data_IF_143594843275
#
_entry.id   IF_143594843275
#
_cell.length_a   1.000
_cell.length_b   1.000
_cell.length_c   1.000
_cell.angle_alpha   90.00
_cell.angle_beta   90.00
_cell.angle_gamma   90.00
#
_symmetry.space_group_name_H-M   'P 1'
#
loop_
_entity.id
_entity.type
_entity.pdbx_description
1 polymer ?
#
# COMPACT_ATOMS: atom_id res chain seq x y z
N UNK A 1 28.82 1.58 16.65
CA UNK A 1 27.67 1.39 16.79
C UNK A 1 27.27 -0.40 17.66
N UNK A 2 27.14 0.19 18.88
CA UNK A 2 26.94 -1.38 19.66
C UNK A 2 26.13 -2.16 19.25
N UNK A 3 26.05 -3.38 18.65
CA UNK A 3 24.74 -3.92 18.95
C UNK A 3 24.55 -4.32 20.22
N UNK A 4 24.12 -3.39 21.12
CA UNK A 4 23.64 -4.06 22.57
C UNK A 4 22.21 -4.23 22.21
N UNK A 5 22.04 -5.64 22.18
CA UNK A 5 20.58 -6.03 22.49
C UNK A 5 20.03 -5.91 24.09
N UNK A 6 19.35 -5.59 24.10
CA UNK A 6 18.27 -5.79 25.23
C UNK A 6 16.78 -6.26 24.87
N UNK A 7 16.02 -6.90 25.87
CA UNK A 7 14.95 -7.55 26.02
C UNK A 7 14.16 -6.58 25.16
N UNK A 8 13.52 -5.19 25.84
CA UNK A 8 12.85 -4.42 25.31
C UNK A 8 12.89 -3.95 23.47
N UNK A 9 14.34 -4.68 23.46
CA UNK A 9 14.26 -3.93 21.61
C UNK A 9 12.70 -4.88 20.94
N UNK A 10 13.20 -6.04 21.44
CA UNK A 10 12.07 -7.40 20.67
C UNK A 10 10.47 -6.54 20.79
N UNK A 11 10.32 -6.09 21.82
CA UNK A 11 9.49 -5.95 22.52
C UNK A 11 9.24 -4.61 21.04
N UNK A 12 10.25 -3.53 20.89
CA UNK A 12 10.01 -2.42 19.93
C UNK A 12 9.60 -3.04 18.74
N UNK A 13 10.41 -3.67 18.09
CA UNK A 13 10.38 -4.86 16.68
C UNK A 13 8.80 -5.15 16.71
N UNK A 14 8.39 -6.06 17.79
CA UNK A 14 7.25 -6.55 17.49
C UNK A 14 6.14 -5.50 17.28
N UNK A 15 5.94 -3.77 18.09
CA UNK A 15 5.54 -2.72 18.29
C UNK A 15 5.77 -2.41 16.75
N UNK A 16 6.69 -2.31 16.32
CA UNK A 16 7.14 -1.83 14.87
C UNK A 16 5.99 -2.36 14.00
N UNK A 17 6.19 -3.75 13.88
CA UNK A 17 5.76 -4.68 12.77
C UNK A 17 4.31 -4.53 13.24
N UNK A 18 3.58 -4.68 14.19
CA UNK A 18 2.44 -4.05 14.43
C UNK A 18 1.28 -2.86 14.11
N UNK A 19 2.26 -1.80 14.22
CA UNK A 19 2.14 -0.58 13.57
C UNK A 19 2.26 -0.79 11.97
N UNK A 20 3.72 -1.04 11.66
CA UNK A 20 3.50 -1.14 9.97
C UNK A 20 2.24 -2.00 9.60
N UNK A 21 1.77 -3.08 10.40
CA UNK A 21 0.98 -3.63 9.64
C UNK A 21 -0.45 -3.04 9.66
N UNK A 22 -0.69 -2.23 10.47
CA UNK A 22 -2.00 -1.13 10.94
C UNK A 22 -1.85 0.07 10.00
N UNK A 23 -0.46 0.94 9.91
CA UNK A 23 -0.48 2.18 9.23
C UNK A 23 -0.70 1.73 7.70
N UNK A 24 -0.07 0.27 7.47
CA UNK A 24 -0.05 -0.01 6.02
C UNK A 24 -1.27 -0.94 5.02
N UNK A 25 -2.35 -0.64 5.95
CA UNK A 25 -3.46 -1.51 5.65
C UNK A 25 -4.27 -1.06 4.49
N UNK A 26 -3.78 0.56 4.11
CA UNK A 26 -4.40 1.32 3.03
C UNK A 26 -3.42 1.09 1.89
N UNK A 27 -2.19 1.07 2.64
CA UNK A 27 -1.14 1.04 1.38
C UNK A 27 -1.26 -0.45 0.48
N UNK A 28 -1.56 -1.44 1.27
CA UNK A 28 -1.98 -2.88 0.97
C UNK A 28 -3.10 -2.81 -0.33
N UNK A 29 -4.11 -2.06 0.33
CA UNK A 29 -5.12 -2.01 -0.95
C UNK A 29 -4.68 -1.17 -2.11
N UNK A 30 -3.93 -0.20 -2.35
CA UNK A 30 -3.23 0.18 -3.32
C UNK A 30 -2.60 -0.38 -4.37
N UNK A 31 -1.80 -0.97 -3.49
CA UNK A 31 -0.47 -1.73 -4.04
C UNK A 31 -1.45 -3.64 -4.61
N UNK A 32 -2.57 -3.79 -4.31
CA UNK A 32 -3.41 -4.70 -4.66
C UNK A 32 -4.01 -4.07 -6.22
N UNK A 33 -4.77 -3.27 -5.77
CA UNK A 33 -5.27 -2.46 -7.44
C UNK A 33 -4.25 -2.07 -8.15
N UNK A 34 -3.17 -1.98 -8.04
CA UNK A 34 -2.17 -1.31 -9.27
C UNK A 34 -1.50 -2.43 -9.66
N UNK A 35 -1.29 -3.87 -9.32
CA UNK A 35 -0.96 -4.98 -9.73
C UNK A 35 -1.99 -5.39 -10.40
N UNK A 36 -3.33 -5.50 -9.99
CA UNK A 36 -4.63 -6.33 -11.12
C UNK A 36 -4.43 -5.93 -12.66
N UNK A 37 -4.11 -4.41 -12.47
CA UNK A 37 -3.74 -4.14 -14.09
C UNK A 37 -2.87 -5.26 -15.20
N UNK A 38 -2.03 -6.04 -14.33
CA UNK A 38 -0.63 -6.80 -14.90
C UNK A 38 -2.01 -8.36 -15.38
N UNK A 39 -1.37 -9.24 -16.42
CA UNK A 39 -1.74 -10.44 -16.49
C UNK A 39 -1.16 -10.93 -14.36
N UNK A 40 -1.59 -12.32 -14.83
CA UNK A 40 -1.77 -13.07 -13.28
C UNK A 40 -0.20 -13.57 -12.61
N UNK A 41 0.63 -14.21 -13.50
CA UNK A 41 1.70 -14.46 -13.80
C UNK A 41 2.83 -13.19 -13.64
N UNK A 42 2.24 -12.45 -13.78
CA UNK A 42 3.18 -11.10 -14.25
C UNK A 42 3.10 -10.40 -12.16
N UNK A 43 1.98 -10.42 -11.74
CA UNK A 43 1.49 -10.11 -10.97
C UNK A 43 2.19 -9.96 -9.54
N UNK A 44 2.46 -11.56 -9.41
CA UNK A 44 3.28 -12.32 -8.06
C UNK A 44 4.95 -11.76 -8.30
N UNK A 45 5.37 -11.69 -9.71
CA UNK A 45 6.85 -10.90 -10.31
C UNK A 45 6.82 -9.32 -10.08
N UNK A 46 6.00 -8.95 -10.30
CA UNK A 46 5.74 -7.41 -9.82
C UNK A 46 5.88 -7.15 -8.39
N UNK A 47 4.92 -7.65 -7.59
CA UNK A 47 5.34 -8.12 -6.50
C UNK A 47 6.24 -8.57 -5.69
N UNK A 48 7.18 -9.36 -6.18
CA UNK A 48 8.31 -9.80 -5.55
C UNK A 48 9.36 -8.67 -5.42
N UNK A 49 9.72 -7.67 -6.72
CA UNK A 49 10.23 -6.80 -6.95
C UNK A 49 10.18 -5.59 -6.63
N UNK A 50 8.71 -5.53 -5.95
CA UNK A 50 7.98 -4.10 -5.24
C UNK A 50 8.70 -4.68 -4.02
N UNK A 51 8.62 -5.82 -3.68
CA UNK A 51 9.58 -5.92 -2.16
C UNK A 51 10.94 -6.09 -1.99
N UNK A 52 11.40 -5.95 -3.25
CA UNK A 52 13.04 -5.74 -3.18
C UNK A 52 13.60 -4.25 -2.79
N UNK A 53 12.64 -3.89 -3.90
CA UNK A 53 12.86 -2.32 -3.99
C UNK A 53 12.35 -1.27 -2.84
N UNK A 54 11.52 -2.04 -1.80
CA UNK A 54 10.43 -1.74 -0.30
C UNK A 54 11.94 -1.91 0.47
N UNK A 55 12.65 -2.74 0.48
CA UNK A 55 13.18 -3.28 1.66
C UNK A 55 14.77 -2.29 1.02
N UNK A 56 15.38 -1.85 -0.01
CA UNK A 56 16.73 -1.34 -0.41
C UNK A 56 15.83 0.38 -0.02
N UNK A 57 14.62 0.66 -0.43
CA UNK A 57 14.54 1.71 -0.29
C UNK A 57 14.39 2.14 1.70
N UNK A 58 13.91 0.93 2.15
CA UNK A 58 13.38 1.60 3.69
C UNK A 58 14.71 1.33 4.50
N UNK A 59 15.86 0.88 4.29
CA UNK A 59 16.79 0.90 4.47
C UNK A 59 17.91 2.02 4.20
N UNK A 60 17.63 2.52 3.01
CA UNK A 60 18.00 4.16 2.87
C UNK A 60 17.40 5.09 3.04
N UNK A 61 16.52 4.76 3.82
CA UNK A 61 15.25 5.98 4.03
C UNK A 61 15.37 5.89 5.50
N UNK A 62 16.16 4.91 5.96
CA UNK A 62 15.98 4.70 7.96
C UNK A 62 17.11 5.57 8.09
N UNK A 63 18.33 5.05 7.26
CA UNK A 63 19.63 5.61 7.25
C UNK A 63 19.78 7.30 6.53
N UNK A 64 19.05 7.66 6.04
CA UNK A 64 18.59 9.66 5.73
C UNK A 64 17.35 9.91 6.45
N UNK A 65 16.98 9.54 7.21
CA UNK A 65 15.48 9.53 7.75
C UNK A 65 15.23 11.19 8.28
N UNK A 66 16.89 11.62 9.34
CA UNK A 66 16.89 13.22 9.44
C UNK A 66 16.65 14.03 8.68
N UNK A 67 17.38 13.57 6.89
CA UNK A 67 17.40 14.12 6.03
C UNK A 67 15.53 13.83 5.17
N UNK A 68 15.02 13.29 4.89
CA UNK A 68 13.76 12.56 4.94
C UNK A 68 12.78 13.81 5.26
N UNK A 69 12.97 13.57 6.83
CA UNK A 69 11.87 14.72 7.45
C UNK A 69 11.58 16.11 7.20
N UNK A 70 12.79 16.73 6.20
CA UNK A 70 12.37 17.87 5.72
C UNK A 70 12.04 18.11 3.78
N UNK A 71 11.67 16.25 3.65
CA UNK A 71 11.21 16.37 1.90
C UNK A 71 9.64 16.57 2.21
N UNK A 72 8.96 17.40 2.48
CA UNK A 72 7.47 18.05 2.57
C UNK A 72 6.97 17.86 1.03
N UNK A 73 7.87 17.81 0.10
CA UNK A 73 7.57 18.01 -1.65
C UNK A 73 6.99 16.53 -1.63
N UNK A 74 8.01 15.51 -1.00
CA UNK A 74 7.23 14.00 -1.39
C UNK A 74 5.44 13.68 -0.76
N UNK A 75 5.42 14.25 0.10
CA UNK A 75 3.61 14.45 0.65
C UNK A 75 2.46 15.54 -0.43
N UNK A 76 3.55 16.21 -0.84
CA UNK A 76 2.90 17.26 -2.08
C UNK A 76 2.37 16.27 -3.26
N UNK A 77 3.91 15.55 -4.01
CA UNK A 77 3.79 15.03 -4.83
C UNK A 77 3.05 13.47 -4.81
N UNK A 78 3.07 13.17 -4.37
CA UNK A 78 2.74 11.92 -3.65
C UNK A 78 1.19 12.23 -3.68
N UNK A 79 1.00 13.12 -2.44
CA UNK A 79 -0.54 13.21 -2.39
C UNK A 79 -1.54 13.70 -3.52
N UNK A 80 -1.05 14.41 -4.95
CA UNK A 80 -1.33 14.63 -6.09
C UNK A 80 -1.66 13.38 -6.72
N UNK A 81 -0.24 12.79 -6.63
CA UNK A 81 -0.27 11.43 -7.44
C UNK A 81 -1.24 10.52 -7.08
N UNK A 82 -1.50 10.41 -5.72
CA UNK A 82 -2.74 9.48 -5.53
C UNK A 82 -4.02 10.05 -5.96
N UNK A 83 -4.55 11.61 -5.69
CA UNK A 83 -5.71 11.70 -5.91
C UNK A 83 -5.77 11.54 -7.92
N UNK A 84 -4.68 11.77 -8.58
CA UNK A 84 -4.69 11.83 -9.94
C UNK A 84 -5.16 9.94 -10.41
N UNK A 85 -4.94 8.98 -9.48
CA UNK A 85 -5.17 7.91 -10.14
C UNK A 85 -6.71 7.74 -9.91
N UNK A 86 -7.60 7.94 -8.74
CA UNK A 86 -9.29 8.01 -9.16
C UNK A 86 -9.42 9.11 -9.73
N UNK A 87 -9.09 10.20 -10.51
CA UNK A 87 -9.70 10.82 -11.16
C UNK A 87 -9.60 10.06 -12.19
N UNK A 88 -8.59 9.89 -13.07
CA UNK A 88 -8.47 9.14 -13.84
C UNK A 88 -9.66 7.86 -14.02
N UNK A 89 -9.62 6.94 -13.10
CA UNK A 89 -10.25 5.66 -12.75
C UNK A 89 -11.87 6.63 -13.20
N UNK A 90 -12.53 7.35 -12.36
CA UNK A 90 -13.70 7.64 -12.16
C UNK A 90 -14.05 8.14 -13.58
N UNK A 91 -13.27 9.75 -13.99
CA UNK A 91 -13.75 10.61 -15.08
C UNK A 91 -13.13 9.90 -16.61
N UNK A 92 -12.10 9.34 -16.62
CA UNK A 92 -11.69 8.69 -18.02
C UNK A 92 -11.50 7.52 -18.04
N UNK A 93 -12.08 6.51 -16.93
CA UNK A 93 -12.65 5.34 -17.32
C UNK A 93 -14.09 5.51 -18.07
N UNK A 94 -14.11 3.94 -19.01
CA UNK A 94 -15.48 4.22 -19.62
C UNK A 94 -17.02 3.88 -18.61
N UNK A 95 -18.03 3.11 -19.34
CA UNK A 95 -19.17 3.05 -18.53
C UNK A 95 -18.61 2.39 -17.66
N UNK A 96 -20.03 2.41 -16.79
CA UNK A 96 -20.03 1.86 -15.14
C UNK A 96 -19.01 -0.20 -14.97
N UNK A 97 -19.61 -0.73 -16.17
CA UNK A 97 -19.19 -2.48 -16.09
C UNK A 97 -17.73 -2.50 -17.24
N UNK A 98 -17.14 -1.31 -17.50
CA UNK A 98 -15.77 -1.12 -18.02
C UNK A 98 -15.18 -0.62 -16.85
N UNK A 99 -15.16 -0.04 -15.87
CA UNK A 99 -14.66 0.22 -14.63
C UNK A 99 -14.99 -0.47 -13.57
N UNK A 100 -15.53 -1.79 -13.57
CA UNK A 100 -15.22 -2.73 -12.60
C UNK A 100 -14.05 -3.80 -12.91
N UNK A 101 -13.59 -3.90 -14.35
CA UNK A 101 -12.57 -3.84 -14.51
C UNK A 101 -11.27 -3.53 -14.58
N UNK A 102 -10.07 -4.19 -13.54
CA UNK A 102 -8.93 -3.42 -13.52
C UNK A 102 -8.28 -3.01 -14.36
N UNK A 103 -8.04 -1.64 -14.01
CA UNK A 103 -7.35 -0.69 -15.28
C UNK A 103 -6.43 -1.63 -16.05
N UNK A 104 -6.02 -2.06 -17.09
CA UNK A 104 -4.96 -2.58 -17.79
C UNK A 104 -4.14 -1.77 -17.77
N UNK A 105 -2.93 -2.65 -17.32
CA UNK A 105 -1.18 -1.67 -17.46
C UNK A 105 -1.08 -1.54 -18.78
N UNK A 106 -0.86 -0.65 -18.56
CA UNK A 106 -0.10 0.66 -20.23
C UNK A 106 1.49 0.91 -20.18
N UNK A 107 2.07 0.83 -20.72
CA UNK A 107 3.35 1.14 -21.29
C UNK A 107 3.60 2.27 -20.62
N UNK A 108 4.72 2.58 -20.02
CA UNK A 108 4.91 4.09 -19.83
C UNK A 108 6.50 4.66 -19.80
N UNK A 109 6.64 5.88 -20.26
CA UNK A 109 7.72 6.47 -20.43
C UNK A 109 9.26 5.71 -21.46
N UNK A 110 8.52 4.71 -22.07
CA UNK A 110 9.33 3.83 -23.16
C UNK A 110 9.49 2.17 -22.47
N UNK A 111 9.05 2.23 -21.12
CA UNK A 111 8.75 0.87 -19.88
C UNK A 111 7.96 0.00 -20.70
N UNK A 112 7.66 -1.63 -20.90
CA UNK A 112 6.88 -2.19 -20.84
C UNK A 112 5.96 -2.14 -19.56
N UNK A 113 4.59 -2.37 -19.75
CA UNK A 113 3.40 -2.38 -19.13
C UNK A 113 3.83 -3.23 -17.47
N UNK A 114 4.44 -4.23 -17.34
CA UNK A 114 5.01 -4.44 -16.18
C UNK A 114 6.08 -4.04 -15.66
N UNK A 115 7.26 -3.27 -16.58
CA UNK A 115 8.31 -2.49 -15.43
C UNK A 115 7.34 -1.40 -14.82
N UNK A 116 6.77 -0.56 -15.83
CA UNK A 116 5.53 0.42 -15.74
C UNK A 116 4.52 0.29 -14.08
N UNK A 117 4.20 -0.70 -13.89
CA UNK A 117 3.33 -0.77 -12.83
C UNK A 117 4.54 -1.25 -11.84
N UNK A 118 5.62 -1.63 -12.05
CA UNK A 118 7.06 -2.42 -10.81
C UNK A 118 7.35 -0.75 -10.16
N UNK A 119 7.06 0.32 -10.95
CA UNK A 119 7.86 1.50 -10.82
C UNK A 119 6.51 2.43 -10.13
N UNK A 120 5.72 2.30 -10.52
CA UNK A 120 4.36 3.03 -9.83
C UNK A 120 4.37 2.43 -8.60
N UNK A 121 4.28 0.71 -8.64
CA UNK A 121 4.32 0.03 -6.78
C UNK A 121 5.08 0.86 -6.06
N UNK A 122 6.51 0.64 -6.54
CA UNK A 122 7.26 1.20 -5.84
C UNK A 122 7.37 3.10 -5.54
N UNK A 123 6.87 3.64 -6.24
CA UNK A 123 6.63 5.29 -5.88
C UNK A 123 5.56 5.27 -4.94
N UNK A 124 4.61 4.58 -5.23
CA UNK A 124 3.28 4.35 -3.68
C UNK A 124 3.96 4.52 -2.62
N UNK A 125 5.19 3.02 -2.79
CA UNK A 125 5.18 2.53 -1.25
C UNK A 125 6.82 3.41 -0.64
N UNK A 126 7.03 4.34 -1.29
CA UNK A 126 7.90 5.33 -1.28
C UNK A 126 7.31 6.20 -0.46
N UNK A 127 6.24 6.82 -0.93
CA UNK A 127 5.13 8.04 -0.40
C UNK A 127 4.13 7.44 0.82
N UNK A 128 4.27 6.28 0.94
CA UNK A 128 3.56 5.73 2.19
C UNK A 128 4.64 5.64 3.29
N UNK A 129 5.61 4.74 3.17
CA UNK A 129 7.03 4.41 4.06
C UNK A 129 7.45 5.57 4.88
N UNK A 130 7.27 7.03 4.26
CA UNK A 130 7.52 7.88 4.68
C UNK A 130 7.33 8.55 6.21
N UNK A 131 5.65 8.03 6.66
CA UNK A 131 5.11 8.04 7.54
C UNK A 131 5.52 6.87 8.77
N UNK A 132 5.46 5.93 8.32
CA UNK A 132 6.31 4.65 9.34
C UNK A 132 7.15 4.97 9.44
N UNK A 133 8.31 5.08 8.77
CA UNK A 133 9.81 5.53 9.21
C UNK A 133 10.06 6.40 10.30
N UNK A 134 9.91 7.63 10.18
CA UNK A 134 8.96 8.48 11.18
C UNK A 134 8.79 8.55 12.18
N UNK A 135 7.55 7.32 12.44
CA UNK A 135 7.22 6.75 13.79
C UNK A 135 8.18 5.51 14.53
N UNK A 136 8.49 5.36 13.44
CA UNK A 136 9.70 4.19 13.42
C UNK A 136 11.07 4.74 13.85
N UNK A 137 11.74 5.63 13.62
CA UNK A 137 13.01 6.62 14.17
C UNK A 137 12.58 7.15 15.72
N UNK A 138 10.82 7.68 15.75
CA UNK A 138 10.51 8.13 17.32
C UNK A 138 11.13 7.27 18.31
N UNK A 139 10.39 5.92 17.98
CA UNK A 139 10.27 4.43 18.53
C UNK A 139 11.53 4.22 19.30
N UNK A 140 12.92 4.32 18.69
CA UNK A 140 14.07 3.53 19.05
C UNK A 140 15.27 4.81 18.41
N UNK A 141 16.28 4.89 19.07
CA UNK A 141 17.25 5.07 18.44
C UNK A 141 17.98 4.64 18.18
N UNK A 142 18.01 3.02 18.05
CA UNK A 142 18.90 2.17 17.41
C UNK A 142 18.10 1.87 16.00
N UNK A 143 19.47 2.10 15.35
CA UNK A 143 19.08 1.74 13.87
C UNK A 143 18.58 0.69 13.57
N UNK A 144 19.15 -0.23 14.06
CA UNK A 144 19.12 -1.94 13.29
C UNK A 144 17.89 -2.27 13.86
N UNK A 145 17.25 -1.94 15.20
CA UNK A 145 15.77 -2.22 15.56
C UNK A 145 14.90 -1.86 14.40
N UNK A 146 14.77 -0.46 14.34
CA UNK A 146 14.19 0.14 13.02
C UNK A 146 13.95 -0.59 11.58
N UNK A 147 15.48 -0.87 11.41
CA UNK A 147 15.22 -1.49 9.71
C UNK A 147 14.98 -3.19 10.26
N UNK A 148 15.09 -3.43 11.51
CA UNK A 148 14.60 -4.76 11.37
C UNK A 148 13.12 -5.03 11.10
N UNK A 149 12.79 -3.96 12.06
CA UNK A 149 10.64 -3.97 12.19
C UNK A 149 10.27 -3.42 10.93
N UNK A 150 11.36 -2.67 10.32
CA UNK A 150 10.53 -2.02 9.51
C UNK A 150 10.47 -3.38 7.96
N UNK A 151 11.75 -4.03 8.01
CA UNK A 151 11.68 -5.48 7.32
C UNK A 151 10.49 -6.38 7.51
N UNK A 152 9.95 -6.21 8.67
CA UNK A 152 9.72 -7.61 9.05
C UNK A 152 7.80 -6.89 8.93
N UNK A 153 7.51 -6.00 8.86
CA UNK A 153 6.62 -5.38 8.81
C UNK A 153 6.30 -5.19 7.28
N UNK A 154 6.93 -4.96 6.58
CA UNK A 154 7.07 -4.86 4.74
C UNK A 154 6.66 -6.68 4.38
N UNK A 155 6.94 -7.50 4.85
CA UNK A 155 6.72 -9.32 4.89
C UNK A 155 5.25 -9.24 5.74
N UNK A 156 4.88 -8.55 7.02
CA UNK A 156 3.79 -9.15 6.94
C UNK A 156 2.59 -7.93 6.53
N UNK A 157 2.80 -7.09 5.46
CA UNK A 157 1.99 -6.16 4.73
C UNK A 157 1.83 -7.06 3.60
N UNK A 158 2.54 -7.53 3.02
CA UNK A 158 2.99 -8.77 1.80
C UNK A 158 1.51 -9.68 2.02
N UNK A 159 1.44 -10.38 3.35
CA UNK A 159 0.52 -11.51 3.14
C UNK A 159 -0.50 -10.85 3.52
N UNK A 160 -0.46 -9.47 3.83
CA UNK A 160 -1.60 -8.74 3.78
C UNK A 160 -3.11 -8.55 2.28
N UNK A 161 -1.71 -8.06 1.43
CA UNK A 161 -1.48 -7.64 0.12
C UNK A 161 -2.15 -9.14 -0.87
N UNK A 162 -1.78 -10.02 -0.28
CA UNK A 162 -2.18 -11.47 -1.00
C UNK A 162 -3.83 -12.09 -1.20
N UNK A 163 -4.20 -11.79 0.13
CA UNK A 163 -5.66 -12.12 0.91
C UNK A 163 -6.46 -10.64 0.14
N UNK A 164 -5.74 -9.31 0.16
CA UNK A 164 -7.13 -8.39 -0.19
C UNK A 164 -6.81 -8.87 -2.10
N UNK A 165 -5.77 -8.83 -2.49
CA UNK A 165 -5.64 -9.31 -3.96
C UNK A 165 -7.06 -10.48 -4.32
N UNK A 166 -7.17 -11.27 -3.58
CA UNK A 166 -7.90 -12.40 -3.96
C UNK A 166 -9.29 -11.98 -3.71
N UNK A 167 -9.77 -11.62 -2.62
CA UNK A 167 -10.68 -10.22 -2.51
C UNK A 167 -11.42 -9.83 -3.60
N UNK A 168 -10.35 -8.96 -3.56
CA UNK A 168 -10.49 -8.10 -5.09
C UNK A 168 -11.16 -8.61 -6.37
N UNK A 169 -10.37 -9.71 -6.17
CA UNK A 169 -11.07 -10.45 -7.70
C UNK A 169 -11.89 -11.34 -7.40
N UNK A 170 -11.88 -11.58 -6.45
CA UNK A 170 -13.35 -12.33 -6.29
C UNK A 170 -15.05 -11.15 -6.29
N UNK A 171 -14.54 -10.15 -5.71
CA UNK A 171 -15.49 -8.72 -5.70
C UNK A 171 -15.10 -7.83 -6.27
N UNK A 172 -15.53 -7.47 -7.86
CA UNK A 172 -14.73 -6.55 -8.79
C UNK A 172 -15.34 -5.13 -8.21
N UNK A 173 -16.38 -5.14 -7.74
CA UNK A 173 -16.90 -3.84 -7.45
C UNK A 173 -16.21 -3.12 -5.96
N UNK A 174 -15.18 -3.77 -5.57
CA UNK A 174 -14.28 -3.69 -4.45
C UNK A 174 -13.38 -2.90 -5.37
N UNK A 175 -12.79 -2.85 -6.79
CA UNK A 175 -12.04 -1.61 -7.41
C UNK A 175 -12.73 -0.39 -7.44
N UNK A 176 -13.81 0.64 -7.02
CA UNK A 176 -14.41 1.80 -6.67
C UNK A 176 -14.09 1.60 -5.52
N UNK A 177 -14.44 1.36 -4.44
CA UNK A 177 -13.65 1.37 -3.11
C UNK A 177 -12.49 1.53 -2.53
N UNK A 178 -11.59 0.56 -3.37
CA UNK A 178 -10.43 0.55 -3.33
C UNK A 178 -9.65 2.64 -3.82
N UNK A 179 -10.41 2.69 -5.08
CA UNK A 179 -10.09 4.32 -5.53
C UNK A 179 -10.75 5.52 -4.42
N UNK A 180 -11.26 4.74 -4.11
CA UNK A 180 -12.21 5.72 -3.06
C UNK A 180 -11.25 6.01 -1.49
N UNK A 181 -10.82 5.40 -1.26
CA UNK A 181 -9.83 4.75 -0.05
C UNK A 181 -8.39 5.47 -0.71
N UNK A 182 -8.19 5.29 -2.23
CA UNK A 182 -6.52 6.18 -2.73
C UNK A 182 -7.12 7.36 -2.87
N UNK A 183 -7.94 7.95 -2.91
CA UNK A 183 -8.31 9.39 -2.79
C UNK A 183 -8.23 9.84 -1.86
N UNK A 184 -9.05 9.49 -0.69
CA UNK A 184 -8.85 9.43 1.07
C UNK A 184 -7.08 9.70 1.01
N UNK A 185 -6.50 8.53 1.28
CA UNK A 185 -4.99 8.52 1.29
C UNK A 185 -4.44 9.83 0.23
N UNK A 186 -4.87 10.43 -0.59
CA UNK A 186 -4.25 11.17 -1.21
C UNK A 186 -4.74 13.00 -0.62
N UNK A 187 -5.80 12.86 0.07
CA UNK A 187 -6.49 14.02 0.67
C UNK A 187 -5.60 14.36 1.84
N UNK A 188 -5.24 12.67 2.68
CA UNK A 188 -4.89 12.94 3.82
C UNK A 188 -3.36 13.13 3.66
N UNK A 189 -2.29 13.16 2.72
CA UNK A 189 -1.13 13.54 2.70
C UNK A 189 -1.05 15.04 2.24
N UNK A 190 -2.39 15.77 1.43
CA UNK A 190 -2.02 17.05 0.97
C UNK A 190 -2.54 17.72 2.34
N UNK A 191 -3.01 17.13 3.27
CA UNK A 191 -3.75 17.68 4.73
C UNK A 191 -2.24 17.81 5.09
N UNK A 192 -1.45 16.65 5.43
CA UNK A 192 0.04 16.63 6.13
C UNK A 192 1.18 17.48 5.65
N UNK A 193 0.56 17.64 4.30
CA UNK A 193 1.66 18.74 3.65
C UNK A 193 1.22 20.52 4.15
N UNK A 194 0.19 20.79 3.87
CA UNK A 194 -0.31 21.95 4.20
C UNK A 194 -0.14 22.24 5.85
N UNK A 195 -0.15 21.05 6.66
CA UNK A 195 -0.42 21.31 8.38
C UNK A 195 1.18 21.73 8.68
N UNK A 196 2.27 20.62 7.87
CA UNK A 196 3.87 21.13 7.53
C UNK A 196 3.96 22.56 7.52
N UNK A 197 3.32 23.30 6.44
CA UNK A 197 3.58 24.79 5.84
C UNK A 197 2.96 25.68 6.95
N UNK A 198 2.52 25.15 8.05
CA UNK A 198 1.29 25.70 8.60
C UNK A 198 0.27 26.32 8.69
N UNK A 199 -0.37 26.54 7.38
CA UNK A 199 -1.62 26.60 6.60
C UNK A 199 -2.75 26.19 7.70
N UNK A 200 -2.90 24.55 7.76
CA UNK A 200 -3.66 24.15 8.63
C UNK A 200 -2.94 23.33 10.11
N UNK A 201 -3.52 23.67 10.94
CA UNK A 201 -3.45 23.78 12.72
C UNK A 201 -4.10 21.83 12.72
N UNK A 202 -4.57 21.50 11.96
CA UNK A 202 -5.32 20.31 12.23
C UNK A 202 -4.59 19.18 11.08
N UNK A 203 -4.76 18.11 12.17
CA UNK A 203 -3.73 16.76 11.59
C UNK A 203 -5.49 15.50 11.89
N UNK A 204 -5.14 14.84 10.72
CA UNK A 204 -6.03 13.85 10.69
C UNK A 204 -5.80 12.95 11.84
N UNK A 205 -6.28 12.64 12.98
CA UNK A 205 -5.75 11.35 13.79
C UNK A 205 -5.26 10.20 12.99
N UNK A 206 -4.83 9.49 13.15
CA UNK A 206 -4.20 7.81 12.65
C UNK A 206 -5.20 7.07 12.92
N UNK A 207 -6.38 6.49 13.89
CA UNK A 207 -7.17 6.06 14.24
C UNK A 207 -8.22 6.62 13.45
N UNK A 208 -8.76 7.60 12.94
CA UNK A 208 -9.79 8.38 11.86
C UNK A 208 -9.64 8.15 11.01
N UNK A 209 -8.35 7.78 10.24
CA UNK A 209 -7.85 7.52 9.31
C UNK A 209 -8.38 6.06 8.65
N UNK A 210 -7.66 4.98 9.54
CA UNK A 210 -8.11 3.77 9.92
C UNK A 210 -9.34 3.41 9.62
N UNK A 211 -10.34 4.19 10.56
CA UNK A 211 -11.37 4.01 11.04
C UNK A 211 -12.33 4.63 9.60
N UNK A 212 -12.31 4.90 8.85
CA UNK A 212 -12.97 5.51 7.50
C UNK A 212 -12.26 4.65 6.67
N UNK A 213 -11.09 4.28 6.61
CA UNK A 213 -10.87 3.14 4.98
C UNK A 213 -11.46 1.75 5.60
N UNK A 214 -11.58 1.57 6.77
CA UNK A 214 -11.99 0.29 7.31
C UNK A 214 -13.92 0.09 6.78
N UNK A 215 -14.30 1.25 7.23
CA UNK A 215 -15.66 1.66 6.97
C UNK A 215 -16.13 2.04 5.11
N UNK A 216 -14.89 2.31 4.64
CA UNK A 216 -15.40 2.38 3.07
C UNK A 216 -15.38 0.71 2.45
N UNK A 217 -14.17 0.32 2.78
CA UNK A 217 -13.86 -1.31 2.66
C UNK A 217 -15.33 -1.52 2.86
N UNK A 218 -15.63 -1.90 4.18
CA UNK A 218 -16.84 -2.29 4.81
C UNK A 218 -17.92 -2.12 3.47
N UNK A 219 -18.22 -1.19 3.44
CA UNK A 219 -19.38 -0.47 2.41
C UNK A 219 -19.22 -0.95 1.17
N UNK A 220 -18.00 -1.26 1.20
CA UNK A 220 -17.47 -1.22 -1.20
C UNK A 220 -18.20 -2.91 -0.70
N UNK A 221 -17.95 -3.86 0.20
CA UNK A 221 -17.61 -4.77 0.14
C UNK A 221 -19.00 -5.50 0.48
N UNK A 222 -19.96 -4.99 1.34
CA UNK A 222 -21.05 -5.06 1.71
C UNK A 222 -22.07 -4.97 0.23
N UNK A 223 -21.98 -3.92 -0.90
CA UNK A 223 -22.09 -3.51 -2.03
C UNK A 223 -21.54 -4.76 -3.00
N UNK A 224 -20.70 -4.73 -2.98
CA UNK A 224 -19.88 -5.74 -3.65
C UNK A 224 -20.43 -6.92 -3.66
N UNK A 225 -21.10 -7.32 -2.36
CA UNK A 225 -21.68 -8.88 -2.16
C UNK A 225 -23.21 -8.81 -2.39
N UNK A 226 -23.69 -7.80 -2.87
CA UNK A 226 -25.32 -7.60 -3.52
C UNK A 226 -25.37 -7.77 -5.16
N UNK A 227 -24.04 -7.86 -5.54
CA UNK A 227 -23.73 -8.11 -7.13
C UNK A 227 -23.67 -9.23 -7.28
N UNK A 228 -24.20 -9.82 -8.67
CA UNK A 228 -23.95 -11.69 -9.13
C UNK A 228 -22.45 -11.26 -9.16
N UNK A 229 -21.46 -12.50 -8.42
CA UNK A 229 -20.22 -12.78 -8.61
C UNK A 229 -19.52 -13.24 -10.56
N UNK A 230 -18.93 -12.88 -10.68
CA UNK A 230 -18.43 -13.55 -12.26
C UNK A 230 -18.36 -15.10 -12.18
N UNK A 231 -18.85 -15.41 -13.32
CA UNK A 231 -18.96 -16.97 -13.67
C UNK A 231 -18.10 -17.83 -13.20
N UNK A 232 -16.75 -17.18 -12.85
CA UNK A 232 -15.38 -18.14 -12.46
C UNK A 232 -14.61 -17.75 -11.50
N UNK A 233 -16.02 -17.20 -10.30
CA UNK A 233 -15.51 -17.13 -8.71
C UNK A 233 -14.83 -18.05 -8.19
N UNK A 234 -15.63 -19.43 -8.53
CA UNK A 234 -14.82 -20.84 -7.74
C UNK A 234 -13.51 -20.93 -7.93
N UNK A 235 -13.22 -21.10 -9.25
CA UNK A 235 -11.76 -21.27 -10.31
C UNK A 235 -10.70 -19.60 -9.46
N UNK A 236 -11.26 -18.63 -8.74
CA UNK A 236 -10.68 -17.37 -8.54
C UNK A 236 -10.50 -18.17 -7.18
N UNK A 237 -10.85 -18.45 -6.46
CA UNK A 237 -10.64 -18.81 -4.97
C UNK A 237 -9.42 -20.22 -5.01
N UNK A 238 -9.89 -21.14 -5.53
CA UNK A 238 -8.53 -22.06 -5.72
C UNK A 238 -7.58 -21.51 -6.36
N UNK A 239 -7.63 -20.70 -7.21
CA UNK A 239 -6.12 -19.95 -7.58
C UNK A 239 -5.56 -19.07 -6.02
N UNK A 240 -6.65 -18.40 -5.44
CA UNK A 240 -6.19 -17.54 -4.19
C UNK A 240 -6.17 -18.44 -3.32
N UNK A 241 -6.25 -19.34 -2.90
CA UNK A 241 -5.78 -20.44 -2.29
C UNK A 241 -4.45 -21.22 -2.23
N UNK A 242 -4.18 -21.10 -3.45
CA UNK A 242 -2.75 -21.74 -4.29
C UNK A 242 -1.58 -20.34 -3.88
N UNK A 243 -2.17 -19.26 -4.26
CA UNK A 243 -1.43 -18.07 -4.10
C UNK A 243 -0.98 -18.06 -2.58
N UNK A 244 -1.55 -18.06 -1.54
CA UNK A 244 -1.93 -18.16 -0.37
C UNK A 244 -0.42 -19.15 0.46
N UNK A 245 -1.04 -20.24 0.17
CA UNK A 245 -0.08 -21.67 0.21
C UNK A 245 1.13 -21.41 -0.31
N UNK A 246 1.45 -21.09 -1.66
CA UNK A 246 2.82 -20.82 -2.18
C UNK A 246 3.26 -19.74 -1.89
N UNK A 247 3.11 -18.73 -0.85
CA UNK A 247 3.55 -17.72 -0.24
C UNK A 247 3.93 -17.92 1.38
N UNK A 248 3.61 -18.91 2.33
CA UNK A 248 3.61 -19.72 3.51
C UNK A 248 4.85 -20.44 2.75
N UNK A 249 4.99 -21.52 1.59
CA UNK A 249 5.87 -22.91 1.20
C UNK A 249 7.00 -22.27 0.78
N UNK A 250 6.92 -20.66 0.70
CA UNK A 250 8.50 -20.37 0.10
C UNK A 250 9.16 -20.91 -0.83
N UNK A 251 8.22 -20.88 -1.89
CA UNK A 251 8.63 -21.52 -2.95
C UNK A 251 8.28 -21.01 -4.30
#
# INVERSE_FOLDING_TARGET
MTLDFVPADLITISLLVVLEGLLSADNAMVLAVLVLGLPKEQQRRALRYGILGAFVFRIAATVFAAQMIQLRLVQLIGGLYLLWLPYHHFFRGGVAQERREPPKAKAWLGMSAFWATVVKVELTDIVFAIDSILVAVAMSPKLWVIVTGGLLGIVAMRMVIGQLLAIVRRYPALVDGAFVIIAWVGIKLLIEYAHGLGWIHFLVPKWLSLGLIVAIFTVSLLYARTQTPPPDADAIDDEANALINDQIEGR
#
